data_IF_853502665441
#
_entry.id   IF_853502665441
#
_cell.length_a   1.000
_cell.length_b   1.000
_cell.length_c   1.000
_cell.angle_alpha   90.00
_cell.angle_beta   90.00
_cell.angle_gamma   90.00
#
_symmetry.space_group_name_H-M   'P 1'
#
loop_
_entity.id
_entity.type
_entity.pdbx_description
1 polymer ?
#
# COMPACT_ATOMS: atom_id res chain seq x y z
N UNK A 1 35.01 11.38 22.66
CA UNK A 1 33.38 11.78 22.52
C UNK A 1 32.46 10.67 22.76
N UNK A 2 31.51 10.52 23.37
CA UNK A 2 30.88 9.19 23.12
C UNK A 2 29.39 9.31 22.68
N UNK A 3 29.54 8.58 21.79
CA UNK A 3 28.11 8.85 20.77
C UNK A 3 27.20 7.82 21.58
N UNK A 4 25.78 8.70 22.17
CA UNK A 4 25.00 8.15 22.54
C UNK A 4 23.94 7.68 21.77
N UNK A 5 23.80 6.16 22.32
CA UNK A 5 23.06 5.22 21.74
C UNK A 5 21.67 5.07 21.75
N UNK A 6 20.82 6.06 20.98
CA UNK A 6 19.29 6.20 21.54
C UNK A 6 18.88 4.73 21.54
N UNK A 7 18.46 4.35 23.09
CA UNK A 7 17.41 3.38 23.07
C UNK A 7 15.73 4.09 23.20
N UNK A 8 15.69 3.51 22.57
CA UNK A 8 14.05 4.21 22.45
C UNK A 8 13.29 3.40 24.14
N UNK A 9 13.20 4.41 24.88
CA UNK A 9 12.26 4.83 25.78
C UNK A 9 11.12 5.17 25.73
N UNK A 10 10.11 4.75 25.64
CA UNK A 10 8.60 5.07 25.85
C UNK A 10 8.11 4.93 26.96
N UNK A 11 9.23 4.83 28.49
CA UNK A 11 8.62 4.83 29.38
C UNK A 11 7.47 6.56 29.59
N UNK A 12 6.66 6.11 29.38
CA UNK A 12 4.94 7.13 29.80
C UNK A 12 3.96 6.75 29.56
N UNK A 13 3.82 5.58 29.28
CA UNK A 13 2.17 4.92 29.25
C UNK A 13 1.37 5.55 30.77
N UNK A 14 0.23 7.06 30.38
CA UNK A 14 -1.10 6.76 31.22
C UNK A 14 -1.47 5.33 31.15
N UNK A 15 -1.95 5.37 32.01
CA UNK A 15 -2.94 4.03 32.51
C UNK A 15 -4.09 4.73 32.83
N UNK A 16 -5.63 4.45 32.07
CA UNK A 16 -6.87 4.46 32.10
C UNK A 16 -7.56 4.33 31.32
N UNK A 17 -8.66 3.38 31.82
CA UNK A 17 -10.22 3.24 31.07
C UNK A 17 -10.65 3.73 30.33
N UNK A 18 -11.50 2.38 29.80
CA UNK A 18 -12.44 2.44 28.70
C UNK A 18 -13.66 3.46 29.01
N UNK A 19 -14.35 3.83 28.21
CA UNK A 19 -15.49 4.35 27.45
C UNK A 19 -15.49 4.75 26.53
N UNK A 20 -16.40 4.41 25.21
CA UNK A 20 -17.32 5.05 24.51
C UNK A 20 -16.90 6.41 24.07
N UNK A 21 -16.76 6.65 22.67
CA UNK A 21 -17.19 7.52 21.51
C UNK A 21 -17.14 7.01 20.12
N UNK A 22 -18.70 6.85 19.87
CA UNK A 22 -18.66 6.39 18.19
C UNK A 22 -19.27 7.43 17.37
N UNK A 23 -18.71 7.07 16.11
CA UNK A 23 -19.48 8.04 15.16
C UNK A 23 -19.13 9.14 14.96
N UNK A 24 -17.96 9.31 14.24
CA UNK A 24 -18.06 10.39 13.10
C UNK A 24 -17.16 10.81 11.64
N UNK A 25 -16.82 9.13 10.88
CA UNK A 25 -16.20 9.18 9.76
C UNK A 25 -17.04 8.62 8.59
N UNK A 26 -18.24 8.15 9.14
CA UNK A 26 -19.17 7.20 8.36
C UNK A 26 -20.17 8.24 7.36
N UNK A 27 -20.64 9.12 7.78
CA UNK A 27 -21.15 10.06 7.33
C UNK A 27 -20.57 11.28 5.97
N UNK A 28 -19.46 11.07 5.90
CA UNK A 28 -19.11 12.02 4.79
C UNK A 28 -18.74 10.98 3.47
N UNK A 29 -19.31 9.87 3.43
CA UNK A 29 -19.55 8.80 2.28
C UNK A 29 -20.27 8.89 1.12
N UNK A 30 -21.05 9.82 1.25
CA UNK A 30 -22.33 9.48 0.44
C UNK A 30 -22.43 10.28 -0.80
N UNK A 31 -21.60 11.47 -1.22
CA UNK A 31 -21.49 12.47 -2.00
C UNK A 31 -20.29 12.72 -3.33
N UNK A 32 -19.96 11.60 -3.57
CA UNK A 32 -19.08 11.19 -4.57
C UNK A 32 -19.87 9.91 -5.35
N UNK A 33 -20.79 10.17 -6.48
CA UNK A 33 -21.78 9.00 -6.99
C UNK A 33 -22.20 10.24 -9.03
N UNK A 34 -21.33 9.45 -10.05
CA UNK A 34 -21.37 10.11 -11.25
C UNK A 34 -20.43 10.77 -11.55
N UNK A 35 -19.22 10.87 -12.40
CA UNK A 35 -18.97 11.67 -13.65
C UNK A 35 -18.46 10.30 -14.39
N UNK A 36 -19.38 10.48 -15.57
CA UNK A 36 -19.20 9.82 -16.72
C UNK A 36 -18.53 10.54 -17.63
N UNK A 37 -17.52 9.61 -18.52
CA UNK A 37 -16.72 10.23 -19.94
C UNK A 37 -17.47 11.45 -20.66
N UNK A 38 -16.39 12.29 -20.57
CA UNK A 38 -16.91 13.74 -21.24
C UNK A 38 -15.56 14.10 -21.28
N UNK A 39 -14.51 14.55 -22.51
CA UNK A 39 -13.86 15.88 -22.88
C UNK A 39 -13.85 16.73 -22.40
N UNK A 40 -12.65 17.38 -21.57
CA UNK A 40 -12.48 18.77 -20.75
C UNK A 40 -11.31 19.33 -21.27
N UNK A 41 -11.49 20.18 -22.53
CA UNK A 41 -10.46 21.31 -23.06
C UNK A 41 -10.32 22.39 -21.54
N UNK A 42 -9.42 22.21 -20.97
CA UNK A 42 -9.27 23.69 -20.75
C UNK A 42 -8.55 24.96 -20.81
N UNK A 43 -9.19 25.34 -21.01
CA UNK A 43 -8.92 27.44 -21.03
C UNK A 43 -8.44 28.01 -19.45
N UNK A 44 -7.20 28.36 -20.01
CA UNK A 44 -6.77 29.07 -18.90
C UNK A 44 -7.15 30.37 -18.51
N UNK A 45 -7.78 30.94 -17.90
CA UNK A 45 -7.54 32.61 -17.33
C UNK A 45 -8.08 32.81 -15.97
N UNK A 46 -6.87 34.20 -15.91
CA UNK A 46 -6.43 34.19 -14.66
C UNK A 46 -8.15 34.97 -13.40
N UNK A 47 -7.19 34.93 -12.18
CA UNK A 47 -7.44 35.92 -11.20
C UNK A 47 -8.07 37.38 -11.27
N UNK A 48 -8.99 37.36 -10.59
CA UNK A 48 -9.59 38.47 -10.22
C UNK A 48 -10.12 39.06 -8.29
N UNK A 49 -8.95 39.98 -7.37
CA UNK A 49 -9.75 40.11 -6.33
C UNK A 49 -10.99 40.96 -5.93
N UNK A 50 -11.37 41.08 -5.18
CA UNK A 50 -12.38 41.64 -4.12
C UNK A 50 -13.65 41.60 -4.44
N UNK A 51 -14.22 41.74 -2.76
CA UNK A 51 -16.01 42.19 -2.76
C UNK A 51 -16.53 41.51 -1.63
N UNK A 52 -17.02 42.63 -1.31
CA UNK A 52 -18.32 42.20 0.23
C UNK A 52 -19.51 42.52 -0.78
N UNK A 53 -20.33 41.85 0.42
CA UNK A 53 -21.85 41.75 0.41
C UNK A 53 -22.59 41.94 -0.61
N UNK A 54 -23.90 41.53 -0.89
CA UNK A 54 -25.00 41.58 -1.57
C UNK A 54 -26.12 40.67 -1.53
N UNK A 55 -26.91 40.12 -0.45
CA UNK A 55 -28.51 39.79 -0.24
C UNK A 55 -29.36 40.42 -1.69
N UNK A 56 -30.03 39.82 -2.37
CA UNK A 56 -31.08 40.24 -2.73
C UNK A 56 -31.67 38.48 -3.70
N UNK A 57 -33.08 38.30 -3.36
CA UNK A 57 -33.75 37.48 -4.15
C UNK A 57 -33.99 37.68 -5.04
N UNK A 58 -34.43 36.91 -6.43
CA UNK A 58 -36.17 36.92 -6.77
C UNK A 58 -35.84 36.29 -8.10
N UNK A 59 -37.10 35.53 -8.42
CA UNK A 59 -37.61 34.90 -9.16
C UNK A 59 -37.51 34.22 -11.22
N UNK A 60 -37.86 33.18 -10.70
CA UNK A 60 -38.88 32.47 -11.67
C UNK A 60 -38.91 32.99 -12.88
N UNK A 61 -38.78 32.91 -14.29
CA UNK A 61 -39.64 32.93 -15.12
C UNK A 61 -39.54 31.12 -16.48
N UNK A 62 -40.92 31.00 -16.00
CA UNK A 62 -40.60 29.78 -17.16
C UNK A 62 -41.30 30.29 -18.63
N UNK A 63 -41.03 28.77 -19.38
CA UNK A 63 -41.43 28.70 -20.85
C UNK A 63 -40.81 28.99 -21.95
N UNK A 64 -40.89 28.32 -23.31
CA UNK A 64 -41.35 27.13 -23.74
C UNK A 64 -40.65 26.47 -24.72
N UNK A 65 -40.40 25.51 -25.03
CA UNK A 65 -40.08 24.74 -26.42
C UNK A 65 -41.13 24.91 -27.26
N UNK A 66 -40.91 24.88 -28.87
CA UNK A 66 -40.94 24.15 -29.86
C UNK A 66 -40.18 23.44 -30.56
N UNK A 67 -40.17 22.12 -31.00
CA UNK A 67 -40.17 21.08 -32.17
C UNK A 67 -39.51 21.33 -33.69
N UNK A 68 -38.92 20.64 -33.65
CA UNK A 68 -38.92 19.62 -35.00
C UNK A 68 -37.84 20.11 -36.10
N UNK A 69 -37.70 19.73 -37.22
CA UNK A 69 -37.12 18.07 -38.08
C UNK A 69 -36.29 17.74 -38.81
N UNK A 70 -35.89 16.79 -39.08
CA UNK A 70 -35.32 15.74 -40.56
C UNK A 70 -34.30 16.82 -41.13
N UNK A 71 -33.35 16.24 -41.79
CA UNK A 71 -33.11 16.16 -42.96
C UNK A 71 -32.00 16.04 -43.49
N UNK A 72 -31.83 14.67 -43.73
CA UNK A 72 -30.18 13.57 -45.01
C UNK A 72 -30.09 15.02 -45.89
N UNK A 73 -28.69 14.28 -46.07
CA UNK A 73 -27.48 13.97 -47.27
C UNK A 73 -27.56 14.49 -48.63
N UNK A 74 -26.15 14.11 -49.01
CA UNK A 74 -25.05 14.43 -49.91
C UNK A 74 -24.42 15.12 -50.58
N UNK A 75 -22.79 15.39 -50.74
CA UNK A 75 -21.86 14.64 -51.24
C UNK A 75 -21.91 15.64 -53.04
N UNK A 76 -20.72 16.04 -52.88
CA UNK A 76 -19.63 15.73 -53.92
C UNK A 76 -18.98 16.89 -54.40
N UNK A 77 -17.20 16.34 -54.69
CA UNK A 77 -16.25 16.76 -55.87
C UNK A 77 -15.81 18.51 -55.78
N UNK A 78 -13.96 18.37 -55.78
CA UNK A 78 -13.59 17.61 -56.45
C UNK A 78 -12.42 18.59 -56.72
N UNK A 79 -11.00 18.65 -56.02
CA UNK A 79 -9.88 18.50 -56.82
C UNK A 79 -8.33 17.99 -56.56
N UNK A 80 -7.93 17.19 -57.64
CA UNK A 80 -6.69 16.40 -57.56
C UNK A 80 -5.18 17.75 -58.08
N UNK A 81 -4.27 17.00 -57.33
CA UNK A 81 -3.24 16.64 -58.54
C UNK A 81 -2.34 15.23 -57.42
N UNK A 82 -1.97 14.23 -58.52
CA UNK A 82 -0.92 13.41 -58.51
C UNK A 82 0.45 13.12 -58.81
N UNK A 83 1.07 12.36 -58.30
CA UNK A 83 2.40 12.56 -58.66
C UNK A 83 2.66 11.06 -58.07
N UNK A 84 2.71 9.53 -58.64
CA UNK A 84 3.12 8.64 -58.28
C UNK A 84 4.50 8.20 -59.46
N UNK A 85 5.44 7.79 -58.57
CA UNK A 85 5.77 6.13 -59.62
C UNK A 85 6.33 5.32 -58.49
N UNK A 86 7.02 4.11 -58.80
CA UNK A 86 6.89 2.52 -57.76
C UNK A 86 7.92 2.16 -57.33
N UNK A 87 7.73 1.54 -56.25
CA UNK A 87 8.11 0.46 -55.41
C UNK A 87 9.43 -0.21 -55.69
N UNK A 88 10.04 -0.38 -54.39
CA UNK A 88 11.11 -1.30 -54.45
C UNK A 88 10.89 -1.82 -52.75
N UNK A 89 11.34 -3.42 -52.99
CA UNK A 89 10.91 -4.01 -51.71
C UNK A 89 11.76 -3.92 -50.74
N UNK A 90 11.78 -4.19 -49.44
CA UNK A 90 13.01 -4.48 -48.74
C UNK A 90 11.92 -4.72 -47.30
N UNK A 91 11.48 -5.47 -47.03
CA UNK A 91 11.22 -6.36 -45.89
C UNK A 91 12.49 -6.03 -44.45
N UNK A 92 12.08 -4.80 -43.38
CA UNK A 92 12.88 -4.67 -42.21
C UNK A 92 11.96 -4.70 -40.83
N UNK A 93 11.48 -5.89 -40.18
CA UNK A 93 10.64 -6.03 -39.07
C UNK A 93 11.36 -5.40 -38.11
N UNK A 94 11.24 -3.87 -37.60
CA UNK A 94 11.76 -3.75 -36.57
C UNK A 94 10.82 -3.09 -35.34
N UNK A 95 10.40 -4.39 -34.84
CA UNK A 95 9.88 -4.58 -33.54
C UNK A 95 10.44 -3.65 -32.69
N UNK A 96 10.55 -2.74 -31.80
CA UNK A 96 11.24 -1.68 -30.99
C UNK A 96 10.38 -2.42 -29.55
N UNK A 97 11.14 -3.29 -28.99
CA UNK A 97 10.19 -3.84 -27.73
C UNK A 97 10.60 -2.92 -26.93
N UNK A 98 9.43 -1.21 -26.87
CA UNK A 98 9.80 -0.59 -25.86
C UNK A 98 8.82 -0.75 -24.81
N UNK A 99 9.25 -1.84 -23.62
CA UNK A 99 8.53 -2.32 -22.62
C UNK A 99 8.93 -2.15 -21.52
N UNK A 100 10.43 -2.76 -21.60
CA UNK A 100 11.46 -3.21 -20.63
C UNK A 100 12.42 -2.73 -19.89
N UNK A 101 12.66 -1.28 -20.77
CA UNK A 101 13.86 -0.40 -19.93
C UNK A 101 13.16 1.02 -19.07
N UNK A 102 11.83 1.52 -19.21
CA UNK A 102 11.09 2.36 -17.89
C UNK A 102 11.13 1.64 -16.33
N UNK A 103 10.61 0.55 -16.56
CA UNK A 103 10.67 -0.26 -15.15
C UNK A 103 11.71 -0.39 -14.65
N UNK A 104 12.83 -0.83 -15.34
CA UNK A 104 13.99 -1.07 -15.49
C UNK A 104 14.54 0.62 -14.36
N UNK A 105 14.45 1.59 -14.95
CA UNK A 105 14.99 2.99 -15.09
C UNK A 105 14.31 3.41 -13.62
N UNK A 106 12.81 3.63 -13.74
CA UNK A 106 12.53 3.54 -13.22
C UNK A 106 12.58 3.51 -11.30
N UNK A 107 12.84 2.12 -11.21
CA UNK A 107 12.97 0.91 -9.81
C UNK A 107 14.11 1.32 -9.76
N UNK A 108 15.70 1.48 -10.55
CA UNK A 108 17.11 1.51 -10.58
C UNK A 108 16.77 3.31 -9.60
N UNK A 109 16.78 4.13 -10.43
CA UNK A 109 16.92 5.88 -10.18
C UNK A 109 16.01 5.69 -8.24
N UNK A 110 14.76 5.13 -8.10
CA UNK A 110 14.40 5.29 -7.25
C UNK A 110 15.47 4.42 -5.92
N UNK A 111 15.92 3.16 -6.06
CA UNK A 111 17.09 2.64 -5.27
C UNK A 111 17.99 3.20 -4.82
N UNK A 112 18.76 4.02 -6.10
CA UNK A 112 19.91 4.64 -5.83
C UNK A 112 19.52 5.78 -5.09
N UNK A 113 18.37 6.66 -5.67
CA UNK A 113 18.40 7.82 -4.08
C UNK A 113 17.75 7.59 -3.23
N UNK A 114 17.24 6.45 -2.24
CA UNK A 114 17.09 6.05 -1.01
C UNK A 114 18.59 6.15 0.05
N UNK A 115 19.10 4.92 -0.60
CA UNK A 115 21.12 4.67 -0.16
C UNK A 115 21.31 6.27 -0.36
N UNK A 116 21.48 6.79 -1.38
CA UNK A 116 21.63 8.31 -1.29
C UNK A 116 21.30 8.95 -0.04
N UNK A 117 19.90 8.89 -0.20
CA UNK A 117 19.23 9.63 0.69
C UNK A 117 19.75 9.21 2.51
N UNK A 118 19.90 8.17 2.62
CA UNK A 118 20.14 7.28 3.99
C UNK A 118 22.06 8.30 4.01
N UNK A 119 22.90 7.76 2.93
CA UNK A 119 24.50 8.13 3.11
C UNK A 119 24.23 9.66 3.87
N UNK A 120 23.58 10.72 3.19
CA UNK A 120 23.54 11.84 3.33
C UNK A 120 22.78 13.04 4.35
N UNK A 121 21.68 11.73 4.70
CA UNK A 121 20.81 12.11 5.71
C UNK A 121 20.74 12.32 7.39
N UNK A 122 21.74 12.89 8.21
CA UNK A 122 21.91 12.12 9.94
C UNK A 122 20.71 11.66 10.39
N UNK A 123 19.23 12.45 10.32
CA UNK A 123 18.11 12.22 10.67
C UNK A 123 17.38 11.36 9.71
N UNK A 124 17.49 10.14 9.39
CA UNK A 124 16.45 9.89 8.77
C UNK A 124 15.26 8.90 9.20
N UNK A 125 15.04 8.85 10.71
CA UNK A 125 13.71 9.22 11.74
C UNK A 125 13.08 9.81 11.41
N UNK A 126 13.50 11.16 10.24
CA UNK A 126 12.41 12.56 9.87
C UNK A 126 12.11 11.73 8.70
N UNK A 127 12.53 10.76 7.81
CA UNK A 127 11.89 10.97 6.62
C UNK A 127 11.03 9.00 6.45
N UNK A 128 11.69 8.02 7.46
CA UNK A 128 10.71 7.09 7.60
C UNK A 128 9.47 6.73 8.26
N UNK A 129 8.59 6.28 7.90
CA UNK A 129 7.61 6.13 8.34
C UNK A 129 7.61 4.75 8.42
N UNK A 130 6.94 3.74 9.94
CA UNK A 130 7.04 2.38 10.17
C UNK A 130 5.86 2.12 10.68
N UNK A 131 5.10 0.95 9.63
CA UNK A 131 3.58 0.84 9.87
C UNK A 131 4.19 -0.73 9.87
N UNK A 132 3.76 -1.43 11.37
CA UNK A 132 3.59 -2.77 11.14
C UNK A 132 1.74 -3.34 10.32
N UNK A 133 2.43 -4.38 9.85
CA UNK A 133 0.97 -4.96 9.17
C UNK A 133 1.02 -6.36 9.30
N UNK A 134 -0.22 -6.86 8.71
CA UNK A 134 -0.57 -8.43 9.18
C UNK A 134 -2.03 -8.46 8.09
N UNK A 135 -2.31 -9.68 6.93
CA UNK A 135 -3.52 -10.14 6.55
C UNK A 135 -3.66 -11.55 6.99
N UNK A 136 -5.42 -11.59 6.80
CA UNK A 136 -5.75 -13.23 6.59
C UNK A 136 -6.18 -13.07 5.30
N UNK A 137 -6.11 -14.51 4.64
CA UNK A 137 -6.46 -14.79 3.46
C UNK A 137 -7.34 -15.92 3.40
N UNK A 138 -7.92 -16.63 2.35
CA UNK A 138 -8.63 -17.50 2.32
C UNK A 138 -7.95 -19.05 1.70
N UNK A 139 -6.77 -18.63 1.98
CA UNK A 139 -5.92 -19.63 1.87
C UNK A 139 -4.50 -19.46 1.47
N UNK A 140 -3.67 -19.98 0.97
CA UNK A 140 -2.25 -19.79 0.79
C UNK A 140 -1.65 -19.83 -0.40
N UNK A 141 -2.43 -20.17 -1.82
CA UNK A 141 -2.00 -19.44 -2.85
C UNK A 141 -2.23 -18.15 -3.50
N UNK A 142 -1.59 -17.44 -3.71
CA UNK A 142 -1.33 -15.82 -3.91
C UNK A 142 -1.99 -15.69 -5.03
N UNK A 143 -2.07 -16.53 -6.19
CA UNK A 143 -2.41 -16.87 -6.96
C UNK A 143 -3.92 -16.77 -7.43
N UNK A 144 -4.83 -17.79 -6.58
CA UNK A 144 -5.85 -18.19 -6.47
C UNK A 144 -6.83 -17.46 -5.45
N UNK A 145 -6.24 -17.41 -4.24
CA UNK A 145 -6.45 -17.01 -2.41
C UNK A 145 -6.62 -14.95 -3.02
N UNK A 146 -7.37 -14.80 -1.91
CA UNK A 146 -8.18 -13.32 -1.64
C UNK A 146 -7.75 -13.19 -0.17
N UNK A 147 -7.23 -11.86 -0.24
CA UNK A 147 -6.68 -11.48 1.46
C UNK A 147 -8.76 -11.00 1.68
N UNK A 148 -8.81 -11.09 3.36
CA UNK A 148 -10.16 -11.42 3.53
C UNK A 148 -9.87 -10.64 4.77
N UNK A 149 -9.10 -9.71 5.88
CA UNK A 149 -8.54 -8.95 6.51
C UNK A 149 -6.71 -8.15 6.72
N UNK A 150 -7.18 -6.74 6.53
CA UNK A 150 -5.80 -6.12 6.46
C UNK A 150 -5.88 -5.08 7.97
N UNK A 151 -4.77 -6.12 8.44
CA UNK A 151 -4.25 -4.89 9.89
C UNK A 151 -3.32 -3.97 9.44
N UNK A 152 -2.93 -2.88 10.12
CA UNK A 152 -1.82 -1.78 10.03
C UNK A 152 -1.85 -1.46 11.33
N UNK A 153 -0.57 -0.85 11.96
CA UNK A 153 -0.47 0.07 12.76
C UNK A 153 1.01 1.07 12.71
N UNK A 154 0.87 2.11 12.80
CA UNK A 154 2.28 2.96 12.79
C UNK A 154 2.33 3.12 13.91
N UNK A 155 3.88 2.88 13.98
CA UNK A 155 4.42 2.62 15.73
C UNK A 155 5.02 4.20 15.85
N UNK A 156 4.56 5.78 15.20
CA UNK A 156 4.65 6.92 15.43
C UNK A 156 3.30 7.78 15.59
N UNK A 157 2.02 6.84 15.49
CA UNK A 157 0.85 7.47 14.94
C UNK A 157 0.16 7.61 16.63
N UNK A 158 0.70 7.26 18.17
CA UNK A 158 0.00 7.15 19.51
C UNK A 158 -1.70 6.96 19.04
N UNK A 159 -2.15 7.16 19.88
CA UNK A 159 -3.69 6.72 19.88
C UNK A 159 -4.51 6.29 18.39
N UNK A 160 -4.27 7.01 17.41
CA UNK A 160 -5.02 6.85 16.24
C UNK A 160 -4.46 6.04 15.22
N UNK A 161 -2.87 5.29 15.57
CA UNK A 161 -2.44 4.84 15.05
C UNK A 161 -2.65 3.63 13.80
N UNK A 162 -4.11 3.08 14.42
CA UNK A 162 -4.50 1.19 13.85
C UNK A 162 -5.31 1.67 12.54
N UNK A 163 -5.34 0.31 11.98
CA UNK A 163 -6.81 0.27 10.72
C UNK A 163 -6.49 -0.84 10.62
N UNK A 164 -7.78 -1.29 10.67
CA UNK A 164 -8.02 -2.61 10.41
C UNK A 164 -9.72 -2.78 9.63
N UNK A 165 -9.55 -3.66 8.39
CA UNK A 165 -10.83 -3.58 8.12
C UNK A 165 -10.89 -5.72 7.34
N UNK A 166 -11.79 -5.87 7.22
CA UNK A 166 -12.66 -7.04 6.78
C UNK A 166 -11.94 -6.82 5.28
N UNK A 167 -12.02 -8.13 4.29
CA UNK A 167 -12.51 -7.54 2.73
C UNK A 167 -13.28 -8.08 2.24
N UNK A 168 -14.27 -8.03 1.75
CA UNK A 168 -14.90 -8.95 0.80
C UNK A 168 -14.01 -9.90 -0.87
N UNK A 169 -14.12 -11.06 -0.49
CA UNK A 169 -13.24 -11.75 -1.27
C UNK A 169 -13.88 -11.91 -2.55
N UNK A 170 -14.93 -11.68 -2.78
CA UNK A 170 -16.10 -12.28 -3.81
C UNK A 170 -16.25 -13.47 -3.58
N UNK A 171 -15.60 -14.59 -2.64
CA UNK A 171 -15.73 -15.78 -3.03
C UNK A 171 -16.08 -16.14 -1.24
N UNK A 172 -16.69 -17.91 -1.28
CA UNK A 172 -16.54 -18.42 0.32
C UNK A 172 -14.94 -18.31 0.92
N UNK A 173 -15.07 -18.22 1.84
CA UNK A 173 -13.78 -18.71 3.10
C UNK A 173 -13.89 -19.72 4.09
N UNK A 174 -13.46 -21.09 2.84
CA UNK A 174 -13.08 -22.07 3.80
C UNK A 174 -12.45 -22.97 4.92
N UNK A 175 -11.15 -22.05 4.88
CA UNK A 175 -10.22 -21.71 6.31
C UNK A 175 -10.62 -21.24 7.93
N UNK A 176 -12.19 -20.60 7.55
CA UNK A 176 -12.47 -20.13 8.86
C UNK A 176 -11.99 -20.70 10.53
N UNK A 177 -11.78 -21.63 10.63
CA UNK A 177 -10.88 -22.39 11.38
C UNK A 177 -9.76 -21.85 11.90
N UNK A 178 -9.24 -21.47 10.82
CA UNK A 178 -7.53 -20.96 11.06
C UNK A 178 -7.43 -19.78 11.94
N UNK A 179 -8.69 -18.39 11.19
CA UNK A 179 -8.62 -17.07 11.59
C UNK A 179 -9.55 -16.67 12.28
N UNK A 180 -10.86 -17.72 12.53
CA UNK A 180 -12.30 -17.47 12.73
C UNK A 180 -13.32 -16.55 12.46
N UNK A 181 -12.44 -15.86 11.07
CA UNK A 181 -13.55 -14.86 9.74
C UNK A 181 -14.24 -16.17 9.11
N UNK A 182 -15.67 -15.74 9.19
CA UNK A 182 -16.42 -17.20 8.11
C UNK A 182 -16.83 -15.35 6.89
N UNK A 183 -17.31 -16.98 6.04
CA UNK A 183 -17.76 -16.27 4.52
C UNK A 183 -19.05 -15.17 4.84
N UNK A 184 -19.92 -15.62 5.84
CA UNK A 184 -21.23 -14.35 6.10
C UNK A 184 -20.29 -13.15 6.74
N UNK A 185 -19.43 -13.18 7.26
CA UNK A 185 -18.75 -11.97 7.74
C UNK A 185 -17.99 -11.06 6.66
N UNK A 186 -17.69 -11.30 5.58
CA UNK A 186 -16.85 -10.73 4.92
C UNK A 186 -18.53 -10.61 3.47
N UNK A 187 -18.80 -11.19 3.91
CA UNK A 187 -20.25 -10.98 2.36
C UNK A 187 -21.21 -9.80 3.00
N UNK A 188 -20.83 -9.20 4.26
CA UNK A 188 -21.72 -8.20 4.67
C UNK A 188 -21.93 -6.83 4.18
N UNK A 189 -22.78 -5.87 3.68
CA UNK A 189 -22.65 -4.82 2.58
C UNK A 189 -21.90 -4.08 3.16
N UNK A 190 -20.99 -3.66 4.58
CA UNK A 190 -20.28 -2.75 4.75
C UNK A 190 -18.98 -2.96 4.38
N UNK A 191 -18.61 -4.27 4.16
CA UNK A 191 -17.36 -4.80 3.78
C UNK A 191 -16.69 -4.50 2.95
N UNK A 192 -15.80 -3.76 2.77
CA UNK A 192 -15.23 -2.95 1.13
C UNK A 192 -14.91 -4.42 0.52
N UNK A 193 -14.91 -4.74 -1.00
CA UNK A 193 -14.10 -5.43 -1.70
C UNK A 193 -12.62 -4.54 -1.97
N UNK A 194 -11.40 -5.78 -2.73
CA UNK A 194 -10.54 -4.84 -2.57
C UNK A 194 -9.84 -4.05 -3.57
N UNK A 195 -11.18 -3.76 -4.81
CA UNK A 195 -10.80 -2.50 -5.66
C UNK A 195 -10.96 -1.55 -4.76
N UNK A 196 -11.97 -1.24 -4.04
CA UNK A 196 -13.05 -0.02 -3.44
C UNK A 196 -11.84 0.50 -2.08
N UNK A 197 -11.26 -0.94 -1.59
CA UNK A 197 -10.26 -0.69 -0.24
C UNK A 197 -8.89 -0.16 -1.07
N UNK A 198 -8.38 -0.80 -1.71
CA UNK A 198 -6.69 0.18 -2.57
C UNK A 198 -6.93 1.85 -2.55
N UNK A 199 -7.90 2.67 -2.53
CA UNK A 199 -7.96 3.28 -2.68
C UNK A 199 -7.89 3.86 -0.97
N UNK A 200 -8.46 3.40 -0.12
CA UNK A 200 -9.03 3.81 1.37
C UNK A 200 -7.07 3.65 1.83
N UNK A 201 -6.56 2.46 1.79
CA UNK A 201 -5.32 1.96 2.19
C UNK A 201 -4.40 3.45 1.58
N UNK A 202 -4.44 3.27 0.58
CA UNK A 202 -3.08 4.67 -0.30
C UNK A 202 -3.19 5.31 0.37
N UNK A 203 -4.47 6.15 1.25
CA UNK A 203 -5.08 7.15 1.79
C UNK A 203 -4.67 6.74 2.97
N UNK A 204 -4.89 6.72 4.23
CA UNK A 204 -4.73 6.06 5.51
C UNK A 204 -3.01 6.11 5.08
N UNK A 205 -2.46 5.08 4.49
CA UNK A 205 -0.84 4.88 4.64
C UNK A 205 -0.17 6.46 4.38
N UNK A 206 -0.54 7.07 3.04
CA UNK A 206 -0.27 8.78 2.64
C UNK A 206 -0.46 9.67 3.76
N UNK A 207 -1.38 9.25 4.34
CA UNK A 207 -1.67 10.57 6.08
C UNK A 207 -0.77 10.01 6.71
N UNK A 208 0.17 8.81 6.99
CA UNK A 208 1.40 8.79 8.16
C UNK A 208 2.77 9.01 7.31
N UNK A 209 2.78 8.80 6.26
CA UNK A 209 3.85 9.40 5.67
C UNK A 209 4.33 10.45 6.01
N UNK A 210 5.60 10.66 6.33
CA UNK A 210 6.24 11.81 6.78
C UNK A 210 6.78 12.73 5.58
N UNK A 211 6.56 14.02 4.89
CA UNK A 211 6.77 14.94 3.91
C UNK A 211 7.61 14.79 3.40
N UNK A 212 7.67 14.05 1.87
CA UNK A 212 9.11 13.98 1.12
C UNK A 212 9.74 11.95 1.78
N UNK A 213 8.96 11.41 2.56
CA UNK A 213 9.63 10.59 2.82
C UNK A 213 9.40 8.69 2.35
N UNK A 214 9.83 7.63 3.34
CA UNK A 214 9.63 6.72 3.06
C UNK A 214 8.70 5.64 3.84
N UNK A 215 8.00 5.17 3.39
CA UNK A 215 6.96 4.06 3.82
C UNK A 215 7.66 2.86 4.10
N UNK A 216 7.91 2.02 5.14
CA UNK A 216 8.37 1.25 5.84
C UNK A 216 7.54 -0.29 6.08
N UNK A 217 6.78 -1.10 5.23
CA UNK A 217 5.72 -1.64 5.43
C UNK A 217 6.62 -3.35 6.35
N UNK A 218 6.17 -3.44 8.09
CA UNK A 218 6.52 -4.79 8.63
C UNK A 218 5.79 -5.46 8.60
N UNK A 219 6.01 -6.85 8.12
CA UNK A 219 5.33 -8.39 8.56
C UNK A 219 6.25 -8.99 8.72
N UNK A 220 5.79 -10.24 9.43
CA UNK A 220 6.55 -11.65 9.29
C UNK A 220 6.40 -12.78 8.47
N UNK A 221 7.48 -13.06 7.56
CA UNK A 221 7.15 -13.72 6.59
C UNK A 221 6.91 -12.45 5.56
N UNK A 222 7.09 -12.00 5.64
CA UNK A 222 6.78 -10.46 4.91
C UNK A 222 7.13 -11.19 3.03
N UNK A 223 8.17 -11.69 2.67
CA UNK A 223 8.59 -11.77 1.53
C UNK A 223 7.86 -13.03 0.69
N UNK A 224 7.73 -14.44 2.24
CA UNK A 224 7.49 -15.48 1.34
C UNK A 224 5.68 -15.32 1.41
N UNK A 225 5.10 -14.33 2.18
CA UNK A 225 3.55 -14.85 2.46
C UNK A 225 2.79 -13.00 2.23
N UNK A 226 3.26 -12.55 2.96
CA UNK A 226 2.23 -11.11 3.27
C UNK A 226 1.74 -9.97 1.47
N UNK A 227 3.56 -9.72 1.35
CA UNK A 227 3.92 -8.71 0.08
C UNK A 227 3.78 -9.05 -1.15
N UNK A 228 3.81 -10.64 -1.29
CA UNK A 228 3.14 -11.08 -2.60
C UNK A 228 2.00 -11.31 -2.50
N UNK A 229 0.72 -11.52 -1.36
CA UNK A 229 -0.54 -10.98 -1.94
C UNK A 229 -0.80 -9.77 -1.94
N UNK A 230 -0.25 -8.84 -1.37
CA UNK A 230 -0.30 -7.34 -1.53
C UNK A 230 -0.34 -6.99 -2.98
N UNK A 231 0.42 -7.46 -3.23
CA UNK A 231 1.39 -7.00 -5.00
C UNK A 231 0.19 -7.58 -6.17
N UNK A 232 -0.35 -9.15 -5.36
CA UNK A 232 -1.20 -9.35 -6.32
C UNK A 232 -2.67 -8.93 -6.35
N UNK A 233 -3.00 -8.86 -5.45
CA UNK A 233 -4.65 -7.76 -5.18
C UNK A 233 -4.60 -6.59 -5.69
N UNK A 234 -3.37 -5.65 -5.17
CA UNK A 234 -2.65 -4.45 -6.39
C UNK A 234 -3.33 -4.38 -7.71
N UNK A 235 -2.48 -5.76 -8.25
CA UNK A 235 -1.96 -5.92 -9.67
C UNK A 235 -3.73 -6.62 -10.39
N UNK A 236 -4.41 -7.02 -9.27
CA UNK A 236 -5.95 -7.51 -9.72
C UNK A 236 -6.88 -6.38 -10.24
N UNK A 237 -6.92 -5.33 -9.42
CA UNK A 237 -7.36 -3.94 -9.31
C UNK A 237 -6.71 -2.70 -9.99
N UNK A 238 -5.38 -3.51 -11.05
CA UNK A 238 -4.97 -2.23 -11.81
C UNK A 238 -4.28 -0.62 -10.98
N UNK A 239 -4.04 -1.43 -10.08
CA UNK A 239 -2.99 -0.43 -8.92
C UNK A 239 -1.53 -0.84 -8.66
N UNK A 240 -0.83 0.05 -8.76
CA UNK A 240 0.36 -0.07 -8.30
C UNK A 240 0.99 0.09 -7.13
N UNK A 241 1.61 -0.52 -6.33
CA UNK A 241 2.21 0.21 -4.95
C UNK A 241 3.14 1.28 -5.00
N UNK A 242 2.87 2.13 -4.26
CA UNK A 242 3.72 3.21 -4.21
C UNK A 242 5.02 2.92 -4.15
N UNK A 243 6.05 3.50 -4.97
CA UNK A 243 7.70 3.54 -5.24
C UNK A 243 8.86 3.99 -3.87
N UNK A 244 7.83 4.26 -3.66
CA UNK A 244 8.44 4.98 -2.29
C UNK A 244 7.84 4.08 -1.02
N UNK A 245 7.22 2.90 -1.02
CA UNK A 245 7.39 1.91 -0.35
C UNK A 245 8.10 0.58 0.07
N UNK A 246 8.82 0.85 1.01
CA UNK A 246 9.60 -0.29 0.98
C UNK A 246 9.06 -1.80 2.55
N UNK A 247 9.54 -2.78 2.39
CA UNK A 247 9.23 -3.97 2.79
C UNK A 247 10.45 -4.35 3.98
N UNK A 248 9.91 -4.97 5.40
CA UNK A 248 10.99 -5.31 6.27
C UNK A 248 10.23 -6.97 6.27
N UNK A 249 10.64 -7.98 6.21
CA UNK A 249 10.34 -9.21 7.05
C UNK A 249 10.93 -9.64 8.16
N UNK A 250 10.71 -9.44 9.44
CA UNK A 250 10.99 -10.06 10.76
C UNK A 250 11.42 -11.34 10.71
N UNK A 251 11.15 -12.40 10.27
CA UNK A 251 11.42 -13.92 9.87
C UNK A 251 12.80 -14.07 10.09
N UNK A 252 13.79 -13.52 9.17
CA UNK A 252 15.02 -13.67 9.12
C UNK A 252 15.81 -13.25 10.17
N UNK A 253 15.17 -11.37 10.91
CA UNK A 253 15.91 -10.91 12.21
C UNK A 253 15.67 -11.99 13.44
N UNK A 254 14.14 -12.40 13.34
CA UNK A 254 14.42 -13.45 14.22
C UNK A 254 14.93 -14.89 14.34
N UNK A 255 15.19 -15.35 13.36
CA UNK A 255 16.72 -16.36 12.79
C UNK A 255 17.78 -16.19 13.40
N UNK A 256 17.87 -14.41 13.17
CA UNK A 256 19.66 -13.98 13.45
C UNK A 256 19.72 -14.31 15.15
N UNK A 257 18.72 -13.58 15.53
CA UNK A 257 18.45 -13.79 17.22
C UNK A 257 18.98 -14.91 18.08
N UNK A 258 17.90 -16.08 17.22
CA UNK A 258 17.86 -17.01 17.61
C UNK A 258 19.85 -18.26 18.02
N UNK A 259 19.87 -17.91 16.32
CA UNK A 259 21.28 -18.33 16.41
C UNK A 259 22.52 -17.16 17.02
N UNK A 260 22.27 -16.19 17.59
CA UNK A 260 22.93 -15.53 18.88
C UNK A 260 23.50 -15.98 19.69
N UNK A 261 22.00 -16.31 20.21
CA UNK A 261 21.74 -16.88 21.56
C UNK A 261 22.33 -18.32 22.00
N UNK A 262 22.81 -19.36 20.60
CA UNK A 262 23.32 -20.39 20.91
C UNK A 262 22.32 -21.57 20.42
N UNK A 263 21.07 -20.75 20.37
CA UNK A 263 19.61 -21.90 20.36
C UNK A 263 19.91 -22.85 19.34
N UNK A 264 19.44 -24.09 18.92
CA UNK A 264 18.98 -24.61 17.60
C UNK A 264 17.90 -24.18 16.82
N UNK A 265 18.20 -23.38 15.86
CA UNK A 265 16.88 -22.75 15.24
C UNK A 265 15.89 -23.43 14.61
N UNK A 266 14.69 -23.51 15.40
CA UNK A 266 13.67 -24.53 14.61
C UNK A 266 13.32 -24.59 13.39
N UNK A 267 12.62 -25.12 12.49
CA UNK A 267 12.30 -24.77 10.99
C UNK A 267 11.47 -23.77 11.17
N UNK A 268 10.74 -24.02 11.84
CA UNK A 268 9.31 -22.59 11.82
C UNK A 268 9.47 -22.00 13.20
N UNK A 269 10.25 -20.57 12.72
CA UNK A 269 9.87 -19.67 13.35
C UNK A 269 8.95 -18.70 13.44
N UNK A 270 7.58 -18.75 14.08
CA UNK A 270 6.31 -18.36 14.70
C UNK A 270 6.44 -17.17 15.44
N UNK A 271 5.51 -16.54 15.04
CA UNK A 271 4.76 -14.83 15.69
C UNK A 271 4.86 -15.31 16.87
N UNK A 272 3.67 -16.68 17.27
CA UNK A 272 3.26 -16.51 18.82
C UNK A 272 5.03 -17.59 19.51
N UNK A 273 5.54 -17.99 18.96
CA UNK A 273 6.55 -18.87 19.71
C UNK A 273 7.69 -17.04 19.79
N UNK A 274 7.09 -16.61 18.87
CA UNK A 274 8.72 -15.35 19.61
C UNK A 274 8.15 -14.30 20.46
N UNK A 275 6.55 -14.40 20.46
CA UNK A 275 5.86 -13.73 21.74
C UNK A 275 6.11 -14.45 23.18
N UNK A 276 6.12 -15.95 22.98
CA UNK A 276 6.18 -16.33 24.21
C UNK A 276 7.60 -16.72 24.46
N UNK A 277 8.97 -16.29 23.37
CA UNK A 277 9.95 -15.96 24.13
C UNK A 277 10.61 -14.80 24.66
N UNK A 278 9.47 -13.89 24.04
CA UNK A 278 10.12 -12.52 24.91
C UNK A 278 9.26 -12.23 26.00
N UNK A 279 8.40 -13.03 26.58
CA UNK A 279 7.11 -13.16 27.58
C UNK A 279 6.34 -12.31 27.31
N UNK A 280 5.93 -11.42 26.21
CA UNK A 280 5.00 -10.67 25.39
C UNK A 280 3.47 -11.60 25.65
N UNK A 281 2.58 -11.14 26.11
CA UNK A 281 1.06 -12.02 26.70
C UNK A 281 0.66 -11.65 25.13
N UNK A 282 -0.17 -12.19 24.87
CA UNK A 282 -1.23 -12.62 24.05
C UNK A 282 -2.30 -12.22 24.37
N UNK A 283 -2.81 -10.83 23.57
CA UNK A 283 -4.07 -10.56 24.12
C UNK A 283 -5.07 -10.59 22.74
N UNK A 284 -6.17 -11.20 23.16
CA UNK A 284 -7.28 -11.65 22.03
C UNK A 284 -6.89 -13.39 21.34
N UNK A 285 -7.56 -13.87 20.04
CA UNK A 285 -7.34 -14.72 19.60
C UNK A 285 -6.10 -14.71 18.58
N UNK A 286 -5.11 -15.30 18.63
CA UNK A 286 -4.11 -15.54 17.31
C UNK A 286 -5.32 -15.88 16.21
N UNK A 287 -4.67 -15.20 15.23
CA UNK A 287 -5.19 -15.15 13.96
C UNK A 287 -5.95 -14.31 13.50
N UNK A 288 -6.02 -12.94 14.05
CA UNK A 288 -7.05 -12.27 13.71
C UNK A 288 -5.84 -10.98 13.56
N UNK A 289 -5.31 -10.74 11.98
CA UNK A 289 -4.75 -9.53 11.84
C UNK A 289 -4.05 -8.26 12.64
N UNK A 290 -5.32 -8.06 13.57
CA UNK A 290 -5.27 -7.21 14.42
C UNK A 290 -4.53 -7.35 15.75
N UNK A 291 -4.44 -8.79 16.21
CA UNK A 291 -3.86 -9.13 17.38
C UNK A 291 -2.21 -9.64 16.79
N UNK A 292 -1.75 -9.72 15.80
CA UNK A 292 -0.85 -10.61 14.90
C UNK A 292 -0.02 -8.86 15.30
N UNK A 293 -0.62 -8.14 14.43
CA UNK A 293 0.21 -6.69 14.34
C UNK A 293 0.47 -6.15 15.72
N UNK A 294 -0.44 -6.48 16.58
CA UNK A 294 0.26 -5.84 17.87
C UNK A 294 1.25 -6.30 18.59
N UNK A 295 1.36 -7.93 18.22
CA UNK A 295 2.18 -9.04 19.31
C UNK A 295 3.65 -8.55 18.12
N UNK A 296 3.37 -8.56 16.67
CA UNK A 296 4.77 -8.04 15.94
C UNK A 296 5.26 -6.68 16.00
N UNK A 297 4.46 -5.90 16.60
CA UNK A 297 5.04 -4.46 17.12
C UNK A 297 5.92 -4.98 17.93
N UNK A 298 5.36 -5.35 19.17
CA UNK A 298 6.41 -5.79 20.30
C UNK A 298 7.47 -6.60 20.32
N UNK A 299 7.63 -7.54 19.37
CA UNK A 299 8.29 -8.64 18.81
C UNK A 299 9.40 -7.94 18.34
N UNK A 300 9.13 -6.87 16.95
CA UNK A 300 10.12 -5.90 16.72
C UNK A 300 10.85 -5.44 17.21
N UNK A 301 10.18 -4.64 18.55
CA UNK A 301 11.17 -4.31 18.81
C UNK A 301 12.01 -4.48 19.88
N UNK A 302 11.52 -5.55 19.91
CA UNK A 302 12.88 -6.62 20.66
C UNK A 302 14.11 -6.91 19.94
N UNK A 303 13.61 -7.82 18.49
CA UNK A 303 14.58 -7.73 17.53
C UNK A 303 15.43 -6.58 16.84
N UNK A 304 14.25 -5.25 16.89
CA UNK A 304 15.62 -4.57 16.79
C UNK A 304 16.35 -4.13 17.85
N UNK A 305 16.37 -4.16 18.81
CA UNK A 305 16.98 -4.03 20.23
C UNK A 305 18.17 -4.92 20.53
N UNK A 306 17.60 -6.01 20.59
CA UNK A 306 18.78 -7.62 20.49
C UNK A 306 19.84 -7.70 19.00
N UNK A 307 19.43 -7.18 17.97
CA UNK A 307 20.08 -6.89 16.47
C UNK A 307 21.07 -5.75 16.89
N UNK A 308 20.69 -4.77 17.76
CA UNK A 308 21.02 -3.64 17.44
C UNK A 308 21.21 -2.33 16.49
N UNK A 309 19.86 -2.86 16.13
CA UNK A 309 19.37 -2.10 14.51
C UNK A 309 19.12 -0.81 14.52
N UNK A 310 19.96 0.05 13.82
CA UNK A 310 19.28 1.43 13.48
C UNK A 310 18.65 1.55 12.54
N UNK A 311 18.18 2.60 12.43
CA UNK A 311 16.98 2.92 10.84
C UNK A 311 17.72 2.52 9.89
N UNK A 312 18.74 3.42 9.52
CA UNK A 312 19.69 3.37 8.43
C UNK A 312 20.16 1.69 8.30
N UNK A 313 20.44 0.79 9.09
CA UNK A 313 20.79 0.04 9.44
C UNK A 313 19.98 -1.08 8.49
N UNK A 314 18.87 -0.82 9.18
CA UNK A 314 17.32 -1.65 8.89
C UNK A 314 17.17 -1.41 8.00
N UNK A 315 17.16 -0.45 7.10
CA UNK A 315 16.96 -0.06 5.88
C UNK A 315 17.59 -0.56 4.67
N UNK A 316 19.27 -0.56 4.51
CA UNK A 316 20.18 -1.01 3.82
C UNK A 316 20.07 -2.50 3.84
N UNK A 317 20.43 -3.06 5.59
CA UNK A 317 20.43 -4.84 5.82
C UNK A 317 19.28 -5.94 5.15
N UNK A 318 18.29 -4.93 5.74
CA UNK A 318 16.63 -5.62 5.99
C UNK A 318 15.46 -5.45 4.98
N UNK A 319 15.71 -4.45 4.41
CA UNK A 319 14.88 -3.64 3.74
C UNK A 319 14.64 -5.07 1.89
N UNK A 320 13.42 -4.63 1.78
CA UNK A 320 13.37 -4.54 -0.08
C UNK A 320 12.17 -4.17 -0.52
N UNK A 321 12.29 -3.78 -1.95
CA UNK A 321 11.22 -3.06 -2.50
C UNK A 321 10.40 -4.58 -3.08
N UNK A 322 8.95 -3.83 -3.33
CA UNK A 322 8.03 -5.08 -4.11
C UNK A 322 8.51 -5.74 -5.19
N UNK A 323 9.07 -5.10 -6.44
CA UNK A 323 9.93 -5.88 -7.26
C UNK A 323 10.83 -6.84 -6.99
N UNK A 324 11.57 -6.90 -5.66
CA UNK A 324 12.27 -8.05 -5.64
C UNK A 324 11.76 -9.32 -4.93
N UNK A 325 10.27 -9.31 -4.93
CA UNK A 325 9.67 -10.64 -4.53
C UNK A 325 9.44 -11.17 -5.49
N UNK A 326 9.74 -12.35 -5.72
CA UNK A 326 9.92 -13.62 -6.95
C UNK A 326 10.85 -13.80 -7.32
N UNK A 327 11.70 -12.80 -7.49
CA UNK A 327 13.07 -12.64 -7.96
C UNK A 327 14.03 -13.53 -7.64
N UNK A 328 14.00 -14.54 -8.13
CA UNK A 328 15.16 -15.59 -7.25
C UNK A 328 16.63 -15.42 -7.53
N UNK A 329 17.30 -15.20 -6.49
CA UNK A 329 18.97 -14.85 -6.43
C UNK A 329 19.23 -16.04 -7.06
N UNK A 330 19.40 -16.04 -8.74
CA UNK A 330 20.38 -16.96 -8.96
C UNK A 330 21.44 -17.33 -8.59
N UNK A 331 21.57 -17.79 -7.76
CA UNK A 331 23.10 -18.00 -7.11
C UNK A 331 23.86 -18.34 -8.14
N UNK A 332 24.67 -17.69 -8.27
CA UNK A 332 25.94 -17.15 -8.98
C UNK A 332 27.06 -18.53 -8.41
N UNK A 333 26.98 -19.81 -8.78
CA UNK A 333 27.81 -20.84 -8.84
C UNK A 333 29.23 -20.72 -9.27
N UNK A 334 30.36 -19.84 -8.98
CA UNK A 334 31.58 -19.80 -9.06
C UNK A 334 31.63 -21.50 -8.53
N UNK A 335 32.14 -22.22 -9.73
CA UNK A 335 32.67 -23.52 -10.06
C UNK A 335 34.58 -22.56 -9.92
#
# INVERSE_FOLDING_TARGET
MRRAAMCFSLSQFPRCSVHTLTNSWWQSFHHISRIGRGSISSKVLASGKHGLNGRYNSTENRQALPTKAEGKNKAAFSRKTTIRHEILDETTTSKVDIYNSEVTEIGCTKYVDIRQTIAENKDLAKLMTIIIFDIETTGFSREHERIIEIALRDLHGGENSTFQTLVNPGRSVPNSHIHGITTGMVNRPDVPRMGDLIPILLRYVGSRQKPGGYVVLVAHNARGFDVPFLIKEFSRCSFDIPPNWLFVDTLPLAREVMKSGGAKVPPKVSLQALGQHYGIPLVGSAHRAMVDVHMLSAVFQRLTFDLKLTIPSLIEGHSFWPSEVGSSKKKKNTA
#
